data_IF_503593223941
#
_entry.id   IF_503593223941
#
_cell.length_a   1.000
_cell.length_b   1.000
_cell.length_c   1.000
_cell.angle_alpha   90.00
_cell.angle_beta   90.00
_cell.angle_gamma   90.00
#
_symmetry.space_group_name_H-M   'P 1'
#
loop_
_entity.id
_entity.type
_entity.pdbx_description
1 polymer ?
#
# COMPACT_ATOMS: atom_id res chain seq x y z
N UNK A 1 41.83 60.88 -6.18
CA UNK A 1 41.29 60.15 -7.34
C UNK A 1 41.03 58.18 -7.38
N UNK A 2 39.50 58.23 -7.69
CA UNK A 2 39.05 56.73 -7.34
C UNK A 2 39.66 55.76 -8.38
N UNK A 3 40.24 54.54 -7.96
CA UNK A 3 39.95 53.88 -9.55
C UNK A 3 39.32 53.02 -9.03
N UNK A 4 38.15 53.15 -10.46
CA UNK A 4 37.21 52.24 -10.93
C UNK A 4 37.47 51.25 -11.01
N UNK A 5 37.61 49.67 -10.10
CA UNK A 5 37.56 48.58 -10.29
C UNK A 5 36.58 47.97 -11.83
N UNK A 6 36.82 47.34 -12.87
CA UNK A 6 36.36 46.97 -13.63
C UNK A 6 36.46 45.60 -13.29
N UNK A 7 34.94 45.28 -12.58
CA UNK A 7 34.56 43.83 -12.76
C UNK A 7 33.94 42.82 -13.91
N UNK A 8 35.04 42.44 -14.35
CA UNK A 8 35.10 41.74 -15.94
C UNK A 8 33.80 41.36 -15.66
N UNK A 9 32.98 40.99 -16.58
CA UNK A 9 32.01 39.98 -16.73
C UNK A 9 32.63 38.61 -17.43
N UNK A 10 32.86 37.87 -16.98
CA UNK A 10 33.22 36.56 -17.62
C UNK A 10 31.89 35.92 -18.19
N UNK A 11 31.67 36.17 -19.36
CA UNK A 11 30.75 34.93 -20.02
C UNK A 11 30.79 33.70 -20.04
N UNK A 12 30.04 33.09 -19.97
CA UNK A 12 29.94 31.46 -19.69
C UNK A 12 30.40 31.04 -21.44
N UNK A 13 31.49 30.13 -21.61
CA UNK A 13 31.71 29.62 -23.00
C UNK A 13 30.46 28.34 -23.39
N UNK A 14 30.44 28.21 -24.32
CA UNK A 14 29.66 27.18 -24.88
C UNK A 14 29.79 25.67 -24.51
N UNK A 15 31.37 25.43 -24.26
CA UNK A 15 31.76 24.43 -24.22
C UNK A 15 31.14 23.85 -22.51
N UNK A 16 31.49 24.80 -21.80
CA UNK A 16 31.28 24.30 -20.20
C UNK A 16 29.79 24.19 -19.72
N UNK A 17 28.86 24.48 -21.07
CA UNK A 17 26.68 24.91 -20.63
C UNK A 17 26.78 23.15 -21.46
N UNK A 18 27.72 22.91 -22.21
CA UNK A 18 27.79 21.28 -22.72
C UNK A 18 27.92 20.43 -21.65
N UNK A 19 29.32 20.93 -21.10
CA UNK A 19 29.80 20.23 -20.13
C UNK A 19 28.90 19.97 -18.49
N UNK A 20 28.03 21.29 -18.50
CA UNK A 20 27.31 21.39 -17.01
C UNK A 20 26.23 20.22 -17.68
N UNK A 21 25.23 20.71 -18.59
CA UNK A 21 24.24 19.62 -18.71
C UNK A 21 24.51 17.94 -18.91
N UNK A 22 25.90 17.89 -19.55
CA UNK A 22 25.68 16.42 -19.18
C UNK A 22 26.76 15.94 -17.82
N UNK A 23 26.74 16.69 -16.99
CA UNK A 23 27.50 16.27 -16.04
C UNK A 23 26.03 16.08 -15.20
N UNK A 24 24.30 17.38 -15.28
CA UNK A 24 23.49 17.42 -15.08
C UNK A 24 22.78 16.03 -15.48
N UNK A 25 22.57 15.55 -16.60
CA UNK A 25 22.18 14.47 -17.15
C UNK A 25 23.14 13.02 -16.67
N UNK A 26 24.11 13.05 -16.46
CA UNK A 26 24.65 11.94 -15.74
C UNK A 26 23.89 11.49 -14.28
N UNK A 27 23.87 13.35 -13.38
CA UNK A 27 23.61 12.73 -11.98
C UNK A 27 22.02 12.10 -11.81
N UNK A 28 21.19 12.73 -12.71
CA UNK A 28 19.55 12.16 -13.10
C UNK A 28 19.65 10.73 -13.26
N UNK A 29 20.59 10.45 -14.38
CA UNK A 29 20.03 8.81 -14.32
C UNK A 29 20.70 7.79 -13.40
N UNK A 30 21.56 8.64 -12.61
CA UNK A 30 21.94 7.44 -11.40
C UNK A 30 21.15 7.61 -10.46
N UNK A 31 20.62 8.91 -10.29
CA UNK A 31 19.21 9.20 -8.84
C UNK A 31 17.75 8.11 -9.55
N UNK A 32 17.49 8.45 -10.83
CA UNK A 32 16.32 8.04 -11.04
C UNK A 32 15.88 6.38 -10.84
N UNK A 33 16.55 5.15 -10.73
CA UNK A 33 16.35 4.12 -10.67
C UNK A 33 16.57 3.67 -9.40
N UNK A 34 17.17 4.52 -8.09
CA UNK A 34 16.77 4.74 -6.35
C UNK A 34 15.34 5.01 -6.46
N UNK A 35 15.41 6.43 -6.93
CA UNK A 35 13.75 6.66 -6.05
C UNK A 35 12.56 5.99 -6.37
N UNK A 36 12.70 5.36 -8.14
CA UNK A 36 11.78 4.50 -8.46
C UNK A 36 11.61 3.27 -7.18
N UNK A 37 13.09 2.73 -7.06
CA UNK A 37 12.35 1.45 -5.82
C UNK A 37 11.57 1.67 -4.42
N UNK A 38 12.12 3.05 -3.74
CA UNK A 38 11.86 3.11 -3.15
C UNK A 38 10.30 3.73 -2.84
N UNK A 39 9.71 4.28 -4.26
CA UNK A 39 8.18 4.49 -4.28
C UNK A 39 7.39 3.29 -4.36
N UNK A 40 8.13 2.23 -4.83
CA UNK A 40 7.10 0.77 -5.25
C UNK A 40 6.89 0.03 -4.06
N UNK A 41 8.24 0.41 -3.03
CA UNK A 41 8.22 0.09 -1.48
C UNK A 41 7.05 0.71 -0.77
N UNK A 42 6.76 1.47 -1.09
CA UNK A 42 5.92 2.54 0.11
C UNK A 42 4.48 1.92 -0.40
N UNK A 43 4.37 2.40 -1.77
CA UNK A 43 2.90 2.15 -2.58
C UNK A 43 3.06 0.36 -1.64
N UNK A 44 3.14 -0.66 -1.87
CA UNK A 44 3.01 -2.03 -1.44
C UNK A 44 2.83 -1.90 -0.14
N UNK A 45 3.64 -1.23 0.63
CA UNK A 45 3.49 -1.17 2.45
C UNK A 45 2.09 -0.46 2.52
N UNK A 46 1.77 0.41 1.79
CA UNK A 46 0.31 1.48 1.97
C UNK A 46 -0.82 0.68 1.38
N UNK A 47 -0.53 -0.56 0.19
CA UNK A 47 -1.32 -1.55 0.08
C UNK A 47 -2.02 -2.42 0.99
N UNK A 48 -1.13 -2.76 1.62
CA UNK A 48 -0.73 -4.30 2.77
C UNK A 48 -2.27 -3.70 4.08
N UNK A 49 -1.39 -2.20 4.44
CA UNK A 49 -2.01 -1.24 5.21
C UNK A 49 -3.68 -0.79 5.46
N UNK A 50 -3.50 -0.04 4.05
CA UNK A 50 -5.08 -0.24 3.76
C UNK A 50 -6.37 -1.28 3.79
N UNK A 51 -5.60 -2.51 3.22
CA UNK A 51 -6.21 -3.66 3.00
C UNK A 51 -6.34 -4.10 4.47
N UNK A 52 -5.49 -4.24 5.61
CA UNK A 52 -5.80 -4.35 7.26
C UNK A 52 -6.49 -3.41 7.62
N UNK A 53 -6.51 -2.23 6.82
CA UNK A 53 -7.55 -1.47 7.62
C UNK A 53 -9.36 -1.59 7.34
N UNK A 54 -9.47 -2.12 6.38
CA UNK A 54 -10.62 -2.38 6.10
C UNK A 54 -11.01 -3.41 6.47
N UNK A 55 -10.23 -4.76 6.98
CA UNK A 55 -10.72 -5.53 7.78
C UNK A 55 -10.77 -5.69 9.41
N UNK A 56 -9.83 -4.62 9.67
CA UNK A 56 -10.57 -3.74 11.45
C UNK A 56 -11.42 -3.32 11.42
N UNK A 57 -11.82 -2.45 10.11
CA UNK A 57 -13.51 -1.61 10.31
C UNK A 57 -14.11 -2.48 9.80
N UNK A 58 -14.75 -3.58 9.21
CA UNK A 58 -15.33 -4.62 9.42
C UNK A 58 -15.53 -5.25 10.23
N UNK A 59 -14.88 -5.38 10.78
CA UNK A 59 -14.68 -5.92 12.50
C UNK A 59 -15.48 -4.34 13.70
N UNK A 60 -14.72 -3.60 13.44
CA UNK A 60 -15.36 -2.49 14.63
C UNK A 60 -16.59 -2.51 13.94
N UNK A 61 -17.07 -2.03 12.92
CA UNK A 61 -18.76 -2.20 12.05
C UNK A 61 -19.62 -3.12 13.03
N UNK A 62 -19.06 -4.47 12.96
CA UNK A 62 -19.90 -5.40 13.32
C UNK A 62 -20.45 -5.44 14.96
N UNK A 63 -19.00 -4.94 15.88
CA UNK A 63 -19.71 -4.33 17.18
C UNK A 63 -20.66 -3.48 17.57
N UNK A 64 -20.34 -1.94 16.59
CA UNK A 64 -20.96 -1.16 16.66
C UNK A 64 -22.61 -1.12 16.01
N UNK A 65 -22.20 -1.52 15.03
CA UNK A 65 -23.88 -1.90 14.52
C UNK A 65 -24.78 -2.48 15.30
N UNK A 66 -24.53 -3.81 16.17
CA UNK A 66 -25.00 -4.59 16.00
C UNK A 66 -24.91 -5.63 15.07
N UNK A 67 -24.50 -5.74 14.26
CA UNK A 67 -24.90 -6.78 12.87
C UNK A 67 -23.79 -7.63 12.84
N UNK A 68 -23.90 -8.88 12.05
CA UNK A 68 -22.50 -9.27 11.49
C UNK A 68 -22.47 -8.85 10.18
N UNK A 69 -21.11 -8.40 10.47
CA UNK A 69 -20.35 -8.03 8.99
C UNK A 69 -19.27 -9.26 8.25
N UNK A 70 -19.37 -8.82 7.13
CA UNK A 70 -18.66 -9.98 6.31
C UNK A 70 -17.36 -9.23 5.54
N UNK A 71 -16.15 -9.45 5.16
CA UNK A 71 -15.15 -9.16 4.40
C UNK A 71 -15.12 -10.39 3.69
N UNK A 72 -15.36 -9.65 2.14
CA UNK A 72 -14.80 -10.19 0.82
C UNK A 72 -13.98 -10.15 0.07
N UNK A 73 -13.01 -10.69 -0.14
CA UNK A 73 -12.05 -10.41 -1.08
C UNK A 73 -12.23 -11.21 -2.57
N UNK A 74 -12.36 -10.33 -3.82
CA UNK A 74 -12.32 -11.10 -4.92
C UNK A 74 -11.07 -10.94 -6.01
N UNK A 75 -10.07 -11.53 -5.36
CA UNK A 75 -8.67 -11.63 -6.03
C UNK A 75 -8.75 -11.30 -7.61
N UNK A 76 -9.63 -11.75 -8.00
CA UNK A 76 -9.89 -12.11 -9.87
C UNK A 76 -10.24 -10.49 -10.04
N UNK A 77 -11.33 -10.51 -9.56
CA UNK A 77 -11.58 -8.88 -9.92
C UNK A 77 -11.00 -7.34 -9.09
N UNK A 78 -9.34 -8.10 -8.00
CA UNK A 78 -9.06 -6.97 -7.39
C UNK A 78 -10.04 -5.49 -7.10
N UNK A 79 -10.92 -6.46 -5.74
CA UNK A 79 -12.00 -6.06 -4.89
C UNK A 79 -11.72 -6.49 -3.95
N UNK A 80 -11.89 -5.49 -2.39
CA UNK A 80 -12.50 -5.88 -1.43
C UNK A 80 -13.80 -5.64 -0.84
N UNK A 81 -14.66 -6.36 -0.50
CA UNK A 81 -16.36 -5.53 -0.29
C UNK A 81 -16.29 -5.97 1.55
N UNK A 82 -16.79 -4.80 2.16
CA UNK A 82 -17.36 -5.16 3.17
C UNK A 82 -19.31 -5.12 3.44
N UNK A 83 -19.66 -6.14 3.64
CA UNK A 83 -21.47 -6.72 3.39
C UNK A 83 -21.35 -6.58 4.85
N UNK A 84 -22.76 -5.93 5.30
CA UNK A 84 -23.96 -6.28 6.23
C UNK A 84 -24.95 -7.16 6.16
N UNK A 85 -25.08 -8.15 7.30
CA UNK A 85 -25.96 -8.78 7.25
C UNK A 85 -27.36 -7.66 7.15
N UNK A 86 -28.45 -8.74 6.13
CA UNK A 86 -28.07 -9.95 5.94
C UNK A 86 -27.25 -9.86 4.16
N UNK A 87 -27.46 -8.48 3.49
CA UNK A 87 -26.60 -8.99 2.44
C UNK A 87 -26.04 -7.82 1.67
N UNK A 88 -26.09 -6.64 2.70
CA UNK A 88 -26.07 -4.61 2.24
C UNK A 88 -24.56 -4.52 1.76
N UNK A 89 -24.50 -4.46 0.66
CA UNK A 89 -23.15 -3.97 0.43
C UNK A 89 -22.69 -2.84 1.39
N UNK A 90 -21.82 -2.22 2.17
CA UNK A 90 -21.47 -0.76 2.88
C UNK A 90 -20.48 -0.34 2.01
N UNK A 91 -19.36 -0.64 1.66
CA UNK A 91 -17.89 -0.24 1.05
C UNK A 91 -17.18 -1.69 -0.13
N UNK A 92 -17.00 -0.76 -0.95
CA UNK A 92 -16.40 -1.85 -2.25
C UNK A 92 -15.16 -0.72 -2.20
N UNK A 93 -13.65 -1.17 -2.29
CA UNK A 93 -12.61 -0.59 -2.50
C UNK A 93 -11.94 -1.74 -3.62
N UNK A 94 -11.33 -0.55 -4.54
CA UNK A 94 -10.53 -1.48 -5.66
C UNK A 94 -9.15 -1.44 -5.19
N UNK A 95 -8.60 -2.92 -4.94
CA UNK A 95 -7.15 -3.36 -4.12
C UNK A 95 -5.94 -3.16 -5.53
N UNK A 96 -4.88 -2.26 -5.49
CA UNK A 96 -3.69 -2.74 -6.27
C UNK A 96 -3.62 -3.69 -6.96
N UNK A 97 -3.48 -3.49 -8.49
CA UNK A 97 -3.18 -4.90 -9.49
C UNK A 97 -2.26 -5.63 -8.81
N UNK A 98 -0.89 -4.81 -8.11
CA UNK A 98 0.06 -5.42 -7.93
C UNK A 98 0.23 -6.07 -6.64
N UNK A 99 -0.82 -6.10 -6.32
CA UNK A 99 -1.24 -6.90 -4.94
C UNK A 99 -1.57 -8.40 -5.06
N UNK A 100 -0.91 -9.21 -5.02
CA UNK A 100 -1.18 -10.57 -5.25
C UNK A 100 -2.01 -10.90 -3.25
N UNK A 101 -2.94 -11.84 -3.25
CA UNK A 101 -3.61 -12.12 -2.43
C UNK A 101 -4.10 -13.33 -2.17
N UNK A 102 -3.79 -14.01 -1.61
CA UNK A 102 -3.30 -15.76 -1.20
C UNK A 102 -4.45 -15.75 -0.17
N UNK A 103 -5.75 -16.77 0.08
CA UNK A 103 -5.87 -17.25 1.40
C UNK A 103 -5.60 -18.44 2.13
N UNK A 104 -5.39 -18.79 3.22
CA UNK A 104 -5.21 -19.81 3.44
C UNK A 104 -6.45 -20.12 4.99
N UNK A 105 -7.43 -20.74 4.86
CA UNK A 105 -7.61 -21.87 3.55
C UNK A 105 -8.37 -21.29 2.70
N UNK A 106 -8.38 -21.60 1.01
CA UNK A 106 -8.81 -20.62 -0.07
C UNK A 106 -10.21 -19.90 0.40
N UNK A 107 -11.43 -21.31 1.80
CA UNK A 107 -12.32 -19.78 1.67
C UNK A 107 -12.43 -19.20 2.22
N UNK A 108 -11.02 -18.41 3.16
CA UNK A 108 -11.13 -17.67 3.81
C UNK A 108 -11.01 -16.47 3.29
N UNK A 109 -11.22 -16.62 2.03
CA UNK A 109 -11.39 -14.84 1.29
C UNK A 109 -12.72 -14.50 1.66
N UNK A 110 -13.74 -14.99 2.51
CA UNK A 110 -14.37 -14.55 2.88
C UNK A 110 -14.14 -14.43 4.49
N UNK A 111 -14.20 -13.49 5.44
CA UNK A 111 -13.76 -13.70 7.05
C UNK A 111 -15.33 -12.95 7.68
N UNK A 112 -16.15 -13.45 8.06
CA UNK A 112 -17.22 -12.64 8.83
C UNK A 112 -17.02 -12.80 10.14
N UNK A 113 -17.12 -11.24 10.51
CA UNK A 113 -17.35 -10.79 12.15
C UNK A 113 -18.70 -10.76 12.61
N UNK A 114 -18.49 -11.41 13.94
CA UNK A 114 -20.15 -11.26 14.74
C UNK A 114 -20.22 -10.14 15.87
N UNK A 115 -20.89 -9.51 16.04
CA UNK A 115 -21.20 -8.44 16.73
C UNK A 115 -20.69 -8.75 18.11
N UNK A 116 -20.66 -9.76 19.18
CA UNK A 116 -20.18 -9.99 19.89
C UNK A 116 -18.02 -9.86 20.01
N UNK A 117 -17.46 -9.74 18.37
CA UNK A 117 -16.35 -9.25 18.54
C UNK A 117 -15.46 -10.95 17.83
N UNK A 118 -16.37 -11.76 17.91
CA UNK A 118 -15.79 -13.67 17.51
C UNK A 118 -15.61 -13.15 15.80
N UNK A 119 -14.44 -13.63 14.78
CA UNK A 119 -14.88 -14.13 13.64
C UNK A 119 -14.61 -15.41 13.33
N UNK A 120 -14.56 -15.77 11.89
CA UNK A 120 -14.32 -16.75 11.05
C UNK A 120 -12.61 -17.09 11.39
N UNK A 121 -12.13 -16.25 11.40
CA UNK A 121 -10.60 -16.57 11.75
C UNK A 121 -10.07 -16.47 9.88
N UNK A 122 -9.04 -16.57 9.89
CA UNK A 122 -8.15 -16.51 8.50
C UNK A 122 -6.91 -15.81 8.24
N UNK A 123 -6.22 -16.23 7.09
CA UNK A 123 -4.96 -15.83 7.24
C UNK A 123 -4.64 -15.82 5.47
N UNK A 124 -4.22 -14.41 5.49
CA UNK A 124 -4.24 -13.77 3.90
C UNK A 124 -2.38 -13.62 3.47
N UNK A 125 -2.30 -14.40 2.66
CA UNK A 125 -0.84 -13.88 2.42
C UNK A 125 -0.84 -12.93 1.28
N UNK A 126 -0.34 -11.52 1.25
CA UNK A 126 0.01 -10.39 0.32
C UNK A 126 1.27 -10.29 -0.32
N UNK A 127 1.17 -10.60 -1.39
CA UNK A 127 2.59 -10.00 -2.09
C UNK A 127 2.28 -8.86 -2.95
N UNK A 128 3.47 -8.19 -2.78
CA UNK A 128 3.49 -7.05 -3.68
C UNK A 128 5.15 -6.79 -3.90
N UNK A 129 4.92 -7.00 -5.04
CA UNK A 129 6.59 -6.67 -5.76
C UNK A 129 7.68 -7.76 -5.22
N UNK A 130 8.22 -7.56 -4.16
CA UNK A 130 9.36 -8.48 -3.63
C UNK A 130 9.17 -8.83 -2.18
N UNK A 131 8.27 -8.40 -1.35
CA UNK A 131 7.83 -7.84 -0.19
C UNK A 131 6.36 -9.52 -0.42
N UNK A 132 6.57 -9.97 1.50
CA UNK A 132 5.66 -11.05 1.57
C UNK A 132 5.09 -10.22 2.56
N UNK A 133 3.35 -10.63 3.32
CA UNK A 133 2.85 -9.73 4.50
C UNK A 133 2.24 -11.52 4.77
N UNK A 134 2.00 -11.28 6.09
CA UNK A 134 1.15 -12.14 6.29
C UNK A 134 -0.02 -11.60 7.35
N UNK A 135 -1.05 -11.53 7.10
CA UNK A 135 -2.33 -11.05 7.79
C UNK A 135 -3.46 -11.71 8.38
N UNK A 136 -3.27 -12.46 9.43
CA UNK A 136 -3.67 -13.30 10.79
C UNK A 136 -4.91 -12.36 10.99
N UNK A 137 -6.43 -13.40 11.13
CA UNK A 137 -7.47 -13.13 11.87
C UNK A 137 -7.30 -13.38 13.15
N UNK A 138 -7.41 -13.25 13.86
CA UNK A 138 -8.03 -14.42 15.32
C UNK A 138 -9.39 -14.86 15.72
N UNK A 139 -9.63 -15.69 15.65
CA UNK A 139 -10.99 -16.16 15.64
C UNK A 139 -11.43 -15.36 16.71
N UNK A 140 -11.00 -15.71 18.22
CA UNK A 140 -11.57 -15.52 19.24
C UNK A 140 -12.09 -14.18 19.96
N UNK A 141 -11.15 -12.70 19.01
CA UNK A 141 -11.18 -11.56 19.23
C UNK A 141 -11.24 -10.91 18.19
N UNK A 142 -11.23 -11.52 16.85
CA UNK A 142 -11.45 -10.60 15.62
C UNK A 142 -10.10 -9.60 15.18
N UNK A 143 -9.04 -10.08 16.01
CA UNK A 143 -7.75 -9.33 15.94
C UNK A 143 -7.25 -9.22 14.91
N UNK A 144 -6.65 -8.20 13.90
CA UNK A 144 -5.78 -8.21 12.61
C UNK A 144 -4.21 -8.23 13.09
N UNK A 145 -4.07 -8.93 12.53
CA UNK A 145 -2.18 -9.22 13.13
C UNK A 145 -1.53 -8.59 11.25
N UNK A 146 -0.80 -8.08 11.71
CA UNK A 146 0.57 -7.95 10.34
C UNK A 146 1.98 -8.93 10.66
N UNK A 147 2.59 -9.50 9.40
CA UNK A 147 3.80 -9.97 10.01
C UNK A 147 4.64 -10.02 8.34
N UNK A 148 5.67 -9.22 8.50
CA UNK A 148 6.69 -9.44 7.25
C UNK A 148 7.48 -10.91 7.23
N UNK A 149 6.89 -11.70 6.26
CA UNK A 149 7.54 -12.56 5.85
C UNK A 149 8.95 -11.77 4.71
N UNK A 150 10.18 -12.69 5.74
CA UNK A 150 11.37 -12.57 4.86
C UNK A 150 11.38 -13.47 3.44
#
# INVERSE_FOLDING_TARGET
MGKRREVTAAGFTLLELIVALFVIALAVGLVAPIVGRSADTLRGRADVARFSAMLRHAHDQAITTRKAHAFVVDPAGHRATIIAAPDEVRQTRTLSADLRIDANPPEALRVNFEPSGVSSGGDFRLTTGRMRFRVSIDQLTGRVRIERQE
#
